data_IF_692705775123
#
_entry.id   IF_692705775123
#
_cell.length_a   1.000
_cell.length_b   1.000
_cell.length_c   1.000
_cell.angle_alpha   90.00
_cell.angle_beta   90.00
_cell.angle_gamma   90.00
#
_symmetry.space_group_name_H-M   'P 1'
#
loop_
_entity.id
_entity.type
_entity.pdbx_description
1 polymer ?
#
# COMPACT_ATOMS: atom_id res chain seq x y z
N UNK A 1 10.25 64.67 -39.99
CA UNK A 1 9.11 64.19 -39.22
C UNK A 1 9.84 62.60 -38.78
N UNK A 2 9.69 62.21 -37.62
CA UNK A 2 9.69 61.16 -37.04
C UNK A 2 8.78 60.01 -36.73
N UNK A 3 8.81 58.49 -37.13
CA UNK A 3 7.95 58.13 -36.37
C UNK A 3 8.73 56.56 -36.49
N UNK A 4 9.11 56.16 -35.80
CA UNK A 4 9.32 54.81 -35.50
C UNK A 4 8.31 52.81 -35.62
N UNK A 5 9.06 52.17 -36.36
CA UNK A 5 7.39 51.10 -36.19
C UNK A 5 7.26 50.82 -34.84
N UNK A 6 6.20 50.09 -34.43
CA UNK A 6 6.08 49.57 -33.05
C UNK A 6 6.40 48.23 -33.27
N UNK A 7 7.03 48.15 -31.96
CA UNK A 7 6.68 46.44 -31.23
C UNK A 7 5.77 45.76 -30.42
N UNK A 8 5.33 45.43 -30.84
CA UNK A 8 4.17 44.63 -29.96
C UNK A 8 4.62 43.15 -29.72
N UNK A 9 4.47 43.49 -28.08
CA UNK A 9 5.54 42.37 -27.36
C UNK A 9 3.99 41.75 -27.08
N UNK A 10 4.52 39.83 -27.47
CA UNK A 10 3.65 38.69 -27.46
C UNK A 10 3.74 38.52 -25.70
N UNK A 11 2.88 38.31 -24.56
CA UNK A 11 2.69 38.31 -24.18
C UNK A 11 2.43 36.48 -23.34
N UNK A 12 3.26 36.26 -23.45
CA UNK A 12 3.94 34.63 -22.90
C UNK A 12 3.34 34.62 -21.51
N UNK A 13 2.22 33.06 -21.74
CA UNK A 13 2.12 32.75 -20.10
C UNK A 13 3.30 32.11 -19.62
N UNK A 14 4.10 32.61 -18.31
CA UNK A 14 5.38 32.23 -17.94
C UNK A 14 4.65 30.87 -16.97
N UNK A 15 4.48 29.74 -17.10
CA UNK A 15 4.51 28.60 -16.05
C UNK A 15 6.18 28.45 -15.32
N UNK A 16 6.01 28.27 -13.96
CA UNK A 16 7.36 27.87 -13.32
C UNK A 16 6.93 26.53 -12.76
N UNK A 17 7.89 25.77 -12.60
CA UNK A 17 8.11 24.58 -12.34
C UNK A 17 9.33 24.03 -10.70
N UNK A 18 9.13 24.10 -9.73
CA UNK A 18 10.12 23.49 -8.87
C UNK A 18 9.23 22.10 -8.76
N UNK A 19 10.24 21.22 -8.87
CA UNK A 19 9.56 19.31 -8.20
C UNK A 19 8.21 19.26 -9.77
N UNK A 20 8.12 19.46 -10.30
CA UNK A 20 6.57 19.31 -11.16
C UNK A 20 5.70 20.26 -10.51
N UNK A 21 5.68 21.15 -9.69
CA UNK A 21 4.47 21.77 -9.91
C UNK A 21 4.38 23.36 -10.64
N UNK A 22 3.30 22.86 -11.72
CA UNK A 22 3.45 23.47 -12.26
C UNK A 22 2.50 24.88 -11.79
N UNK A 23 3.06 26.27 -11.66
CA UNK A 23 2.01 27.44 -11.49
C UNK A 23 1.77 28.21 -12.76
N UNK A 24 0.26 28.37 -12.65
CA UNK A 24 -0.39 29.02 -13.73
C UNK A 24 -1.62 30.15 -12.78
N UNK A 25 -1.78 31.26 -14.04
CA UNK A 25 -2.71 32.36 -12.94
C UNK A 25 -4.15 30.94 -13.35
N UNK A 26 -4.96 31.12 -12.32
CA UNK A 26 -6.51 30.32 -12.25
C UNK A 26 -6.91 30.82 -10.24
N UNK A 27 -8.25 30.12 -10.79
CA UNK A 27 -9.06 29.85 -9.73
C UNK A 27 -9.98 28.96 -8.99
N UNK A 28 -10.49 28.47 -8.15
CA UNK A 28 -10.97 27.20 -7.74
C UNK A 28 -12.50 27.87 -8.34
N UNK A 29 -12.82 26.38 -9.02
CA UNK A 29 -14.24 26.73 -9.64
C UNK A 29 -15.32 25.64 -8.72
N UNK A 30 -14.58 24.44 -8.29
CA UNK A 30 -15.67 23.51 -7.55
C UNK A 30 -14.56 22.64 -7.04
N UNK A 31 -14.40 22.48 -5.78
CA UNK A 31 -13.78 21.74 -4.52
C UNK A 31 -14.61 21.58 -3.67
N UNK A 32 -13.92 20.62 -2.97
CA UNK A 32 -14.41 20.29 -1.20
C UNK A 32 -13.38 21.90 -0.51
N UNK A 33 -13.61 21.74 0.82
CA UNK A 33 -12.25 22.48 1.89
C UNK A 33 -11.30 22.05 1.61
N UNK A 34 -10.66 23.10 1.68
CA UNK A 34 -9.00 23.55 1.42
C UNK A 34 -8.60 22.94 2.81
N UNK A 35 -7.02 22.51 3.20
CA UNK A 35 -5.90 22.32 3.94
C UNK A 35 -5.30 23.94 3.96
N UNK A 36 -6.19 24.57 5.10
CA UNK A 36 -5.69 25.79 4.72
C UNK A 36 -4.50 26.02 5.83
N UNK A 37 -3.42 26.77 5.38
CA UNK A 37 -1.90 26.89 5.92
C UNK A 37 -1.79 28.34 6.13
N UNK A 38 -0.48 28.12 7.32
CA UNK A 38 -0.14 29.36 7.78
C UNK A 38 0.98 29.70 7.04
N UNK A 39 1.20 29.87 5.72
CA UNK A 39 2.11 30.29 4.45
C UNK A 39 2.15 31.20 3.95
N UNK A 40 2.72 32.30 3.56
CA UNK A 40 2.29 33.37 3.05
C UNK A 40 3.12 33.60 2.24
N UNK A 41 4.29 32.78 1.77
CA UNK A 41 5.06 33.03 0.41
C UNK A 41 4.65 31.94 -0.38
N UNK A 42 4.77 32.40 -1.89
CA UNK A 42 4.07 31.56 -2.55
C UNK A 42 5.07 30.31 -3.21
N UNK A 43 6.00 30.74 -3.35
CA UNK A 43 7.06 29.47 -3.50
C UNK A 43 7.47 28.50 -2.03
N UNK A 44 7.44 28.92 -1.02
CA UNK A 44 6.86 28.36 0.50
C UNK A 44 5.53 27.17 0.37
N UNK A 45 4.68 27.92 0.29
CA UNK A 45 3.18 27.05 -0.70
C UNK A 45 3.27 26.32 -1.31
N UNK A 46 3.63 26.42 -2.71
CA UNK A 46 3.90 25.11 -3.64
C UNK A 46 5.01 24.35 -3.30
N UNK A 47 6.15 24.70 -2.39
CA UNK A 47 6.98 23.50 -1.99
C UNK A 47 6.37 22.81 -0.83
N UNK A 48 5.54 23.35 0.04
CA UNK A 48 5.01 22.17 1.10
C UNK A 48 3.89 21.29 0.39
N UNK A 49 2.86 21.74 -0.90
CA UNK A 49 2.24 21.35 -1.47
C UNK A 49 3.08 20.29 -2.01
N UNK A 50 4.11 20.20 -2.72
CA UNK A 50 4.88 19.32 -3.22
C UNK A 50 5.86 18.15 -2.30
N UNK A 51 5.64 18.70 -1.07
CA UNK A 51 6.09 17.50 -0.09
C UNK A 51 4.97 16.89 0.58
N UNK A 52 4.35 17.65 0.79
CA UNK A 52 3.09 16.99 1.39
C UNK A 52 2.14 15.51 0.65
N UNK A 53 1.86 14.45 0.85
CA UNK A 53 1.93 13.48 0.41
C UNK A 53 0.43 13.56 -0.51
N UNK A 54 -0.90 13.94 0.18
CA UNK A 54 -2.22 13.93 -0.25
C UNK A 54 -2.06 14.87 -1.38
N UNK A 55 -1.64 15.92 -1.21
CA UNK A 55 -1.84 17.46 -2.07
C UNK A 55 -1.37 17.25 -3.72
N UNK A 56 -2.33 17.74 -4.23
CA UNK A 56 -2.10 17.79 -5.56
C UNK A 56 -2.27 19.03 -6.31
N UNK A 57 -2.54 20.22 -5.73
CA UNK A 57 -3.06 21.57 -5.75
C UNK A 57 -2.85 22.13 -4.95
N UNK A 58 -1.80 23.40 -4.92
CA UNK A 58 -1.58 24.63 -4.08
C UNK A 58 -1.88 26.00 -4.84
N UNK A 59 -2.89 26.77 -3.71
CA UNK A 59 -3.64 27.77 -4.62
C UNK A 59 -3.38 29.16 -3.99
N UNK A 60 -3.19 29.88 -4.42
CA UNK A 60 -2.51 31.76 -4.28
C UNK A 60 -4.41 32.44 -4.23
N UNK A 61 -5.17 32.79 -3.14
CA UNK A 61 -6.41 33.21 -3.26
C UNK A 61 -6.00 34.60 -3.31
N UNK A 62 -7.14 35.88 -3.36
CA UNK A 62 -7.18 37.07 -3.71
C UNK A 62 -6.67 37.99 -2.49
N UNK A 63 -6.46 37.01 -1.20
CA UNK A 63 -6.43 37.62 0.06
C UNK A 63 -4.83 37.17 0.35
N UNK A 64 -3.81 36.34 -0.13
CA UNK A 64 -3.23 36.15 -0.23
C UNK A 64 -2.59 34.63 1.00
N UNK A 65 -3.57 34.28 1.16
CA UNK A 65 -3.72 32.59 1.72
C UNK A 65 -3.18 31.87 1.26
N UNK A 66 -2.51 30.57 1.58
CA UNK A 66 -2.15 29.43 0.96
C UNK A 66 -3.11 28.47 0.94
N UNK A 67 -4.02 27.79 0.12
CA UNK A 67 -5.02 26.89 0.56
C UNK A 67 -4.35 25.92 -0.26
N UNK A 68 -4.23 24.37 0.20
CA UNK A 68 -3.60 23.36 -0.18
C UNK A 68 -5.02 22.18 -0.49
N UNK A 69 -5.28 21.79 -1.88
CA UNK A 69 -5.99 20.75 -2.36
C UNK A 69 -5.60 19.35 -2.55
N UNK A 70 -5.99 18.41 -1.41
CA UNK A 70 -5.70 16.75 -1.54
C UNK A 70 -6.57 16.16 -3.08
N UNK A 71 -6.20 14.88 -3.11
CA UNK A 71 -6.63 14.41 -4.63
C UNK A 71 -8.05 13.87 -4.57
N UNK A 72 -8.92 13.75 -3.55
CA UNK A 72 -10.07 13.36 -3.21
C UNK A 72 -11.11 14.58 -3.02
N UNK A 73 -10.67 15.79 -3.00
CA UNK A 73 -11.87 17.47 -2.77
C UNK A 73 -11.44 18.25 -4.06
N UNK A 74 -10.31 18.24 -4.74
CA UNK A 74 -10.14 18.96 -5.90
C UNK A 74 -11.11 18.06 -7.39
N UNK A 75 -12.16 19.48 -7.92
CA UNK A 75 -13.21 19.06 -9.03
C UNK A 75 -12.19 19.95 -10.20
N UNK A 76 -12.92 21.30 -9.94
CA UNK A 76 -12.38 22.55 -11.27
C UNK A 76 -11.38 23.45 -10.76
N UNK A 77 -10.70 23.71 -12.28
CA UNK A 77 -9.82 25.10 -11.69
C UNK A 77 -10.43 25.80 -12.71
N UNK A 78 -10.86 27.52 -13.15
CA UNK A 78 -10.94 28.44 -13.96
C UNK A 78 -9.63 28.60 -14.26
N UNK A 79 -9.41 28.36 -15.62
CA UNK A 79 -8.53 29.68 -16.22
C UNK A 79 -8.55 30.86 -16.18
N UNK A 80 -7.44 31.71 -15.46
CA UNK A 80 -7.09 33.40 -15.47
C UNK A 80 -6.04 33.72 -16.28
N UNK A 81 -6.23 35.28 -16.47
CA UNK A 81 -5.51 36.04 -16.67
C UNK A 81 -4.53 36.73 -15.86
N UNK A 82 -3.45 37.10 -15.85
CA UNK A 82 -2.35 37.90 -14.64
C UNK A 82 -2.78 39.17 -13.59
N UNK A 83 -3.69 39.73 -14.32
CA UNK A 83 -4.47 40.61 -14.16
C UNK A 83 -5.59 40.43 -12.97
N UNK A 84 -6.15 39.17 -13.16
CA UNK A 84 -7.10 38.72 -12.07
C UNK A 84 -6.48 38.09 -10.75
N UNK A 85 -5.19 38.39 -10.57
CA UNK A 85 -4.17 38.30 -9.51
C UNK A 85 -4.15 36.93 -8.25
N UNK A 86 -5.10 35.84 -9.57
CA UNK A 86 -4.81 34.48 -8.46
C UNK A 86 -4.16 33.70 -9.23
N UNK A 87 -3.71 32.82 -8.67
CA UNK A 87 -2.03 31.67 -8.90
C UNK A 87 -2.70 30.23 -8.32
N UNK A 88 -2.45 29.42 -8.87
CA UNK A 88 -2.53 28.09 -8.70
C UNK A 88 -1.29 27.20 -8.88
N UNK A 89 -0.66 26.40 -8.59
CA UNK A 89 -0.18 25.31 -8.81
C UNK A 89 -0.02 23.72 -8.90
N UNK A 90 -0.57 23.06 -9.73
CA UNK A 90 -0.89 21.49 -10.21
C UNK A 90 0.74 21.15 -10.04
N UNK A 91 0.41 19.72 -9.29
CA UNK A 91 1.30 19.23 -9.02
C UNK A 91 1.61 17.63 -10.35
N UNK A 92 2.22 17.32 -10.61
CA UNK A 92 2.25 16.60 -12.24
C UNK A 92 3.43 15.81 -12.17
N UNK A 93 3.26 14.08 -12.64
CA UNK A 93 4.24 13.42 -12.99
C UNK A 93 5.34 14.07 -13.68
N UNK A 94 6.23 13.42 -13.76
CA UNK A 94 7.80 13.87 -13.89
C UNK A 94 7.90 13.09 -15.06
N UNK A 95 7.87 13.10 -16.11
CA UNK A 95 8.15 12.08 -16.98
C UNK A 95 10.36 11.94 -16.80
N UNK A 96 10.37 10.60 -16.47
CA UNK A 96 11.75 10.37 -16.41
C UNK A 96 12.54 10.41 -17.46
N UNK A 97 12.46 10.70 -18.39
CA UNK A 97 13.08 10.83 -19.40
C UNK A 97 13.55 12.53 -20.15
N UNK A 98 12.46 13.31 -18.87
CA UNK A 98 12.56 14.83 -19.78
C UNK A 98 13.70 15.55 -18.48
N UNK A 99 14.73 16.04 -18.74
CA UNK A 99 15.43 16.73 -18.15
C UNK A 99 15.20 18.31 -17.37
N UNK A 100 13.99 18.61 -17.81
CA UNK A 100 13.40 19.87 -17.99
C UNK A 100 11.93 19.95 -17.91
N UNK A 101 11.20 20.93 -17.80
CA UNK A 101 10.11 21.29 -17.14
C UNK A 101 9.39 21.11 -18.79
N UNK A 102 7.89 21.14 -18.74
CA UNK A 102 7.24 20.40 -19.63
C UNK A 102 6.94 22.24 -20.39
N UNK A 103 7.50 22.26 -21.91
CA UNK A 103 6.69 23.27 -22.32
C UNK A 103 5.95 24.02 -23.41
N UNK A 104 5.23 24.65 -23.94
CA UNK A 104 3.57 24.92 -24.79
C UNK A 104 2.95 25.81 -24.32
N UNK A 105 1.92 25.80 -24.82
CA UNK A 105 0.46 26.61 -24.98
C UNK A 105 -0.63 25.37 -23.76
N UNK A 106 -0.88 26.40 -23.47
CA UNK A 106 -2.06 25.77 -22.04
C UNK A 106 -1.57 25.32 -20.85
N UNK A 107 -0.65 25.47 -19.94
CA UNK A 107 -0.09 24.68 -19.01
C UNK A 107 -1.21 24.68 -17.74
N UNK A 108 -1.49 23.65 -17.08
CA UNK A 108 -0.51 22.50 -16.69
C UNK A 108 -0.75 21.38 -18.21
N UNK A 109 -1.88 21.49 -19.19
CA UNK A 109 -2.32 20.63 -20.39
C UNK A 109 -1.18 21.16 -21.39
N UNK A 110 -0.29 21.45 -21.73
CA UNK A 110 0.45 21.38 -22.50
C UNK A 110 0.84 20.97 -23.70
N UNK A 111 0.26 22.28 -24.56
CA UNK A 111 -0.03 21.85 -26.04
C UNK A 111 -1.58 21.35 -26.19
N UNK A 112 -2.00 21.31 -25.59
CA UNK A 112 -3.65 20.24 -25.31
C UNK A 112 -3.76 18.92 -25.05
N UNK A 113 -2.09 18.48 -24.62
CA UNK A 113 -1.72 16.65 -24.17
C UNK A 113 -2.60 17.20 -22.56
N UNK A 114 -3.11 15.96 -22.10
CA UNK A 114 -3.55 15.87 -20.55
C UNK A 114 -1.77 15.90 -19.72
N UNK A 115 -2.12 16.25 -18.66
CA UNK A 115 -1.09 16.06 -17.39
C UNK A 115 -1.28 15.04 -16.67
N UNK A 116 -0.50 14.38 -16.57
CA UNK A 116 -0.84 13.07 -15.27
C UNK A 116 -0.39 13.13 -14.05
N UNK A 117 -0.73 12.51 -13.21
CA UNK A 117 -0.43 12.90 -11.60
C UNK A 117 -0.22 11.56 -10.94
N UNK A 118 0.28 11.04 -9.92
CA UNK A 118 0.66 9.68 -9.44
C UNK A 118 0.88 10.45 -7.86
N UNK A 119 0.14 9.68 -6.91
CA UNK A 119 0.38 9.64 -5.30
C UNK A 119 0.50 8.01 -5.10
N UNK A 120 1.23 7.65 -3.94
CA UNK A 120 1.58 6.64 -3.51
C UNK A 120 1.46 7.00 -2.27
N UNK A 121 -0.22 6.67 -1.35
CA UNK A 121 -0.44 7.41 -0.21
C UNK A 121 -0.22 5.84 1.11
N UNK A 122 -0.11 5.98 1.96
CA UNK A 122 -0.04 4.46 2.72
C UNK A 122 -1.57 4.99 3.77
N UNK A 123 -2.12 3.68 3.35
CA UNK A 123 -3.38 3.88 5.23
C UNK A 123 -2.97 3.01 6.53
N UNK A 124 -3.86 2.96 7.06
CA UNK A 124 -3.72 1.84 8.28
C UNK A 124 -2.76 0.34 7.55
N UNK A 125 -2.36 -0.30 8.55
CA UNK A 125 -1.59 -1.85 8.20
C UNK A 125 -0.48 -1.51 6.82
N UNK A 126 -0.02 -0.31 7.02
CA UNK A 126 0.56 -0.03 5.46
C UNK A 126 0.51 -0.09 4.19
N UNK A 127 -0.89 -0.60 4.03
CA UNK A 127 -1.92 -0.73 2.95
C UNK A 127 -1.65 0.24 2.17
N UNK A 128 -0.90 0.23 0.75
CA UNK A 128 -0.79 1.68 -0.17
C UNK A 128 -2.12 1.37 -0.79
N UNK A 129 -1.97 2.88 -1.26
CA UNK A 129 -3.11 3.47 -2.37
C UNK A 129 -2.25 3.92 -3.45
N UNK A 130 -2.25 3.22 -4.94
CA UNK A 130 -2.21 3.84 -5.77
C UNK A 130 -3.11 5.03 -5.88
N UNK A 131 -2.48 6.19 -6.58
CA UNK A 131 -3.66 7.34 -6.94
C UNK A 131 -3.23 7.91 -8.32
N UNK A 132 -3.59 7.09 -9.05
CA UNK A 132 -3.24 7.87 -10.39
C UNK A 132 -4.31 9.26 -10.96
N UNK A 133 -3.86 10.57 -11.08
CA UNK A 133 -4.59 11.18 -11.86
C UNK A 133 -4.22 12.04 -13.24
N UNK A 134 -5.50 12.52 -13.68
CA UNK A 134 -5.08 13.48 -14.91
C UNK A 134 -5.78 14.74 -14.69
N UNK A 135 -4.81 16.22 -15.11
CA UNK A 135 -5.78 17.21 -15.48
C UNK A 135 -5.87 17.12 -16.90
N UNK A 136 -6.78 17.94 -17.24
CA UNK A 136 -7.88 17.75 -18.73
C UNK A 136 -8.26 19.52 -18.61
N UNK A 137 -7.80 19.91 -19.83
CA UNK A 137 -8.65 21.26 -20.20
C UNK A 137 -9.62 21.14 -21.11
N UNK A 138 -11.30 21.45 -20.52
CA UNK A 138 -12.50 21.07 -20.84
C UNK A 138 -12.91 22.87 -20.76
N UNK A 139 -13.67 23.31 -21.91
CA UNK A 139 -14.92 24.25 -21.64
C UNK A 139 -13.89 25.39 -21.18
N UNK A 140 -12.75 25.87 -20.71
CA UNK A 140 -12.11 26.83 -20.26
C UNK A 140 -12.11 26.69 -18.42
N UNK A 141 -12.20 25.60 -18.45
CA UNK A 141 -11.95 24.93 -16.99
C UNK A 141 -10.25 23.51 -17.01
N UNK A 142 -9.93 23.76 -16.08
CA UNK A 142 -8.84 22.53 -15.73
C UNK A 142 -9.87 21.66 -14.91
N UNK A 143 -10.25 20.21 -15.37
CA UNK A 143 -10.54 19.63 -14.53
C UNK A 143 -9.34 18.61 -13.62
N UNK A 144 -9.47 17.64 -12.77
CA UNK A 144 -8.42 17.23 -12.49
C UNK A 144 -9.70 15.85 -12.24
N UNK A 145 -9.49 14.34 -12.51
CA UNK A 145 -9.51 13.14 -13.06
C UNK A 145 -8.76 12.14 -12.05
N UNK A 146 -9.54 11.78 -11.47
CA UNK A 146 -8.80 10.83 -10.23
C UNK A 146 -9.33 9.25 -10.68
N UNK A 147 -8.33 8.10 -10.29
CA UNK A 147 -8.46 7.18 -10.35
C UNK A 147 -8.07 6.27 -9.64
N UNK A 148 -8.22 5.71 -8.47
CA UNK A 148 -7.55 5.50 -6.86
C UNK A 148 -7.23 3.37 -7.24
N UNK A 149 -6.65 3.01 -6.83
CA UNK A 149 -6.46 1.48 -5.97
C UNK A 149 -5.44 1.30 -4.89
N UNK A 150 -6.44 0.16 -4.16
CA UNK A 150 -5.67 -0.49 -3.17
C UNK A 150 -5.55 -1.25 -3.00
N UNK A 151 -4.10 -1.68 -2.72
CA UNK A 151 -3.45 -2.71 -2.46
C UNK A 151 -4.21 -3.94 -2.35
N UNK A 152 -4.60 -3.95 -0.73
CA UNK A 152 -5.34 -4.93 -0.16
C UNK A 152 -6.78 -4.61 -0.12
N UNK A 153 -7.63 -6.12 -0.20
CA UNK A 153 -8.98 -5.94 -0.17
C UNK A 153 -10.01 -4.90 0.64
N UNK A 154 -9.15 -4.73 1.90
CA UNK A 154 -9.73 -4.46 3.28
C UNK A 154 -8.47 -4.24 4.43
N UNK A 155 -8.90 -2.93 5.31
CA UNK A 155 -7.92 -2.99 6.38
C UNK A 155 -7.48 -4.26 7.39
N UNK A 156 -7.83 -5.03 6.96
CA UNK A 156 -7.38 -6.79 7.83
C UNK A 156 -6.58 -7.28 7.22
N UNK A 157 -6.17 -6.51 5.77
CA UNK A 157 -5.10 -7.27 5.58
C UNK A 157 -3.59 -6.67 5.51
N UNK A 158 -2.43 -7.11 5.59
CA UNK A 158 -0.97 -6.13 5.34
C UNK A 158 -0.66 -6.61 4.03
N UNK A 159 0.23 -5.52 3.84
CA UNK A 159 0.75 -5.12 2.85
C UNK A 159 2.18 -5.76 2.25
N UNK A 160 2.45 -6.48 1.95
CA UNK A 160 4.24 -7.08 1.83
C UNK A 160 4.98 -6.80 0.29
N UNK A 161 5.44 -5.93 0.11
CA UNK A 161 6.41 -5.84 -1.21
C UNK A 161 7.08 -6.95 -1.62
N UNK A 162 6.99 -7.41 -2.88
CA UNK A 162 8.21 -9.07 -3.09
C UNK A 162 8.38 -8.87 -4.43
N UNK A 163 9.51 -8.85 -4.76
CA UNK A 163 10.90 -8.89 -6.09
C UNK A 163 9.63 -9.99 -7.31
N UNK A 164 9.03 -10.96 -6.55
CA UNK A 164 7.76 -11.79 -7.32
C UNK A 164 6.81 -10.74 -8.11
N UNK A 165 6.50 -9.84 -7.09
CA UNK A 165 5.06 -9.50 -7.22
C UNK A 165 4.27 -9.17 -5.79
N UNK A 166 3.99 -8.04 -5.60
CA UNK A 166 3.18 -8.10 -4.62
C UNK A 166 2.28 -8.77 -3.77
N UNK A 167 2.05 -8.84 -2.62
CA UNK A 167 1.21 -9.71 -1.86
C UNK A 167 0.60 -9.05 -0.50
N UNK A 168 -0.42 -9.46 -0.18
CA UNK A 168 -1.55 -9.07 0.94
C UNK A 168 -1.80 -10.34 2.00
N UNK A 169 -1.41 -10.28 3.38
CA UNK A 169 -1.14 -11.19 4.20
C UNK A 169 -2.98 -11.05 5.27
N UNK A 170 -3.40 -11.64 5.50
CA UNK A 170 -4.65 -11.69 6.71
C UNK A 170 -4.73 -13.04 7.31
N UNK A 171 -4.55 -12.98 8.40
CA UNK A 171 -4.47 -13.36 9.66
C UNK A 171 -6.32 -14.12 9.94
N UNK A 172 -6.84 -15.27 9.24
CA UNK A 172 -8.07 -15.65 10.22
C UNK A 172 -8.07 -16.03 11.38
N UNK A 173 -9.39 -15.82 11.96
CA UNK A 173 -9.96 -16.38 13.48
C UNK A 173 -10.94 -17.43 13.42
N UNK A 174 -10.46 -18.16 14.59
CA UNK A 174 -11.62 -19.51 14.43
C UNK A 174 -13.22 -19.19 14.87
N UNK A 175 -13.59 -19.80 15.11
CA UNK A 175 -14.89 -19.76 15.25
C UNK A 175 -15.01 -20.13 17.40
N UNK A 176 -15.96 -19.09 17.97
CA UNK A 176 -16.10 -19.47 19.69
C UNK A 176 -15.68 -21.38 19.98
N UNK A 177 -14.75 -21.66 20.85
CA UNK A 177 -14.31 -22.68 21.01
C UNK A 177 -14.15 -23.64 19.98
N UNK A 178 -13.79 -23.06 18.32
CA UNK A 178 -13.13 -23.89 17.64
C UNK A 178 -11.91 -24.17 17.23
N UNK A 179 -11.20 -25.21 16.96
CA UNK A 179 -10.03 -25.55 16.83
C UNK A 179 -9.87 -25.77 14.98
N UNK A 180 -8.78 -25.34 14.58
CA UNK A 180 -8.75 -25.12 13.21
C UNK A 180 -7.89 -26.80 12.71
N UNK A 181 -7.83 -27.29 12.01
CA UNK A 181 -6.92 -28.44 11.42
C UNK A 181 -5.99 -27.04 10.17
N UNK A 182 -4.69 -28.18 9.67
CA UNK A 182 -4.33 -27.91 8.38
C UNK A 182 -5.30 -27.60 7.49
N UNK A 183 -6.08 -28.54 6.98
CA UNK A 183 -6.69 -28.98 6.16
C UNK A 183 -8.12 -27.76 5.98
N UNK A 184 -8.41 -27.50 7.23
CA UNK A 184 -9.68 -26.53 7.67
C UNK A 184 -9.19 -24.96 7.26
N UNK A 185 -7.80 -24.65 7.75
CA UNK A 185 -7.10 -23.55 6.99
C UNK A 185 -7.27 -23.37 5.93
N UNK A 186 -7.10 -24.25 4.97
CA UNK A 186 -6.84 -24.38 3.33
C UNK A 186 -8.01 -23.95 2.44
N UNK A 187 -9.53 -24.72 3.27
CA UNK A 187 -10.78 -24.34 2.93
C UNK A 187 -10.80 -22.88 3.01
N UNK A 188 -10.61 -22.59 4.62
CA UNK A 188 -11.14 -20.92 4.79
C UNK A 188 -10.82 -20.36 3.59
N UNK A 189 -9.34 -19.65 3.97
CA UNK A 189 -8.79 -19.10 3.15
C UNK A 189 -9.38 -18.77 1.92
N UNK A 190 -9.78 -19.92 0.82
CA UNK A 190 -10.42 -20.02 -0.31
C UNK A 190 -11.78 -19.38 0.08
N UNK A 191 -12.27 -20.04 0.92
CA UNK A 191 -13.73 -20.08 0.49
C UNK A 191 -14.19 -18.81 1.82
N UNK A 192 -13.67 -18.05 2.47
CA UNK A 192 -13.72 -16.68 3.09
C UNK A 192 -13.37 -15.25 2.48
N UNK A 193 -12.06 -15.58 1.62
CA UNK A 193 -11.22 -14.47 1.76
C UNK A 193 -10.76 -14.76 -0.21
N UNK A 194 -11.13 -15.16 -0.77
CA UNK A 194 -10.59 -16.10 -1.99
C UNK A 194 -9.21 -15.92 -2.10
N UNK A 195 -8.76 -16.48 -1.49
CA UNK A 195 -6.92 -16.37 -0.99
C UNK A 195 -6.17 -18.27 -1.17
N UNK A 196 -5.00 -17.82 -1.22
CA UNK A 196 -4.36 -19.29 -0.74
C UNK A 196 -3.72 -19.19 0.88
N UNK A 197 -3.90 -20.07 1.33
CA UNK A 197 -2.71 -20.53 2.75
C UNK A 197 -1.60 -20.21 2.24
N UNK A 198 -1.03 -19.53 3.74
CA UNK A 198 0.58 -19.26 2.67
C UNK A 198 1.41 -19.08 4.31
N UNK A 199 2.84 -19.50 3.92
CA UNK A 199 3.74 -18.75 4.54
C UNK A 199 4.43 -17.47 4.11
N UNK A 200 5.82 -17.42 4.62
CA UNK A 200 6.67 -16.18 4.48
C UNK A 200 7.55 -16.29 3.32
N UNK A 201 7.99 -15.99 2.64
CA UNK A 201 9.10 -16.10 1.69
C UNK A 201 10.44 -15.98 1.75
N UNK A 202 10.78 -15.01 2.87
CA UNK A 202 12.12 -14.42 3.76
C UNK A 202 11.71 -14.34 5.40
N UNK A 203 12.81 -13.84 5.88
CA UNK A 203 12.78 -13.82 7.04
C UNK A 203 11.62 -12.46 7.74
N UNK A 204 11.98 -11.34 6.60
CA UNK A 204 11.48 -10.04 7.41
C UNK A 204 9.75 -10.68 6.49
N UNK A 205 9.17 -11.22 5.95
CA UNK A 205 7.84 -12.13 5.80
C UNK A 205 7.56 -12.75 7.26
N UNK A 206 8.45 -13.37 8.00
CA UNK A 206 8.63 -14.61 8.76
C UNK A 206 8.42 -13.73 10.14
N UNK A 207 8.74 -12.68 10.09
CA UNK A 207 8.41 -11.56 11.49
C UNK A 207 7.86 -10.89 11.08
N UNK A 208 6.78 -10.63 10.20
CA UNK A 208 5.43 -10.05 9.84
C UNK A 208 4.46 -11.00 10.40
N UNK A 209 4.79 -12.08 9.85
CA UNK A 209 3.72 -12.89 10.61
C UNK A 209 3.29 -13.36 12.48
N UNK A 210 5.03 -13.57 12.38
CA UNK A 210 5.21 -12.94 14.08
C UNK A 210 4.51 -12.03 14.42
N UNK A 211 4.43 -10.92 14.12
CA UNK A 211 3.79 -9.57 14.10
C UNK A 211 2.28 -9.43 14.06
N UNK A 212 1.41 -10.34 13.39
CA UNK A 212 0.07 -10.25 13.10
C UNK A 212 -0.28 -11.38 14.34
N UNK A 213 1.02 -12.18 14.35
CA UNK A 213 0.16 -13.49 15.85
C UNK A 213 0.33 -12.85 16.92
N UNK A 214 1.19 -11.93 17.12
CA UNK A 214 1.37 -11.03 18.45
C UNK A 214 0.19 -9.60 18.65
N UNK A 215 -0.41 -9.26 17.45
CA UNK A 215 -1.69 -8.64 17.50
C UNK A 215 -2.89 -9.00 17.74
N UNK A 216 -2.88 -10.53 17.27
CA UNK A 216 -4.02 -11.26 17.60
C UNK A 216 -4.57 -11.57 18.96
N UNK A 217 -3.42 -11.19 19.94
CA UNK A 217 -3.26 -11.44 21.13
C UNK A 217 -3.67 -10.29 21.62
N UNK A 218 -2.87 -9.23 21.46
CA UNK A 218 -2.99 -7.67 22.02
C UNK A 218 -4.19 -7.13 21.69
N UNK A 219 -5.07 -7.30 20.46
CA UNK A 219 -6.50 -7.34 20.15
C UNK A 219 -7.19 -7.91 20.80
N UNK A 220 -7.00 -9.21 21.40
CA UNK A 220 -7.76 -10.04 22.19
C UNK A 220 -9.01 -10.58 20.79
N UNK A 221 -8.13 -10.85 19.95
CA UNK A 221 -9.08 -11.74 18.68
C UNK A 221 -9.22 -12.97 18.94
N UNK A 222 -8.35 -13.72 19.19
CA UNK A 222 -8.55 -14.90 19.58
C UNK A 222 -8.73 -15.65 21.41
N UNK A 223 -9.91 -16.01 21.42
CA UNK A 223 -10.49 -17.04 22.45
C UNK A 223 -9.31 -16.91 23.48
N UNK A 224 -8.00 -17.78 23.32
CA UNK A 224 -7.08 -18.16 24.30
C UNK A 224 -6.19 -17.33 24.01
N UNK A 225 -5.41 -16.88 25.29
CA UNK A 225 -4.33 -15.79 25.19
C UNK A 225 -3.23 -16.70 24.26
N UNK A 226 -3.29 -17.78 24.50
CA UNK A 226 -2.57 -18.68 24.61
C UNK A 226 -3.06 -19.55 23.42
N UNK A 227 -2.29 -19.83 22.24
CA UNK A 227 -2.64 -20.02 21.04
C UNK A 227 -1.91 -20.25 20.00
N UNK A 228 -2.55 -21.32 18.91
CA UNK A 228 -1.49 -21.76 17.49
C UNK A 228 -2.49 -21.07 16.27
N UNK A 229 -1.63 -20.46 15.55
CA UNK A 229 -1.84 -20.06 14.31
C UNK A 229 -1.28 -21.01 13.52
N UNK A 230 -1.84 -21.18 12.30
CA UNK A 230 -1.89 -22.40 10.94
C UNK A 230 -1.11 -21.45 9.98
N UNK A 231 -0.17 -21.79 9.41
CA UNK A 231 0.62 -21.38 7.96
C UNK A 231 1.40 -22.61 7.56
N UNK A 232 1.26 -22.08 6.43
CA UNK A 232 1.66 -23.32 4.93
C UNK A 232 2.83 -23.97 5.00
N UNK A 233 2.92 -24.96 5.28
CA UNK A 233 4.12 -25.55 5.08
C UNK A 233 3.46 -27.14 5.89
N UNK A 234 4.15 -28.33 5.08
CA UNK A 234 3.26 -29.61 5.63
C UNK A 234 4.50 -30.51 5.39
N UNK A 235 5.04 -31.21 5.97
CA UNK A 235 6.24 -32.40 5.86
C UNK A 235 6.15 -33.50 5.37
N UNK A 236 6.70 -33.03 4.35
CA UNK A 236 6.71 -34.38 2.92
C UNK A 236 6.86 -35.70 4.22
N UNK A 237 6.21 -36.86 3.06
CA UNK A 237 5.66 -38.20 3.70
C UNK A 237 7.13 -39.04 4.00
N UNK A 238 8.05 -38.93 3.31
CA UNK A 238 9.49 -38.98 2.95
C UNK A 238 9.98 -38.75 4.67
N UNK A 239 9.73 -37.50 5.15
CA UNK A 239 10.59 -36.83 5.81
C UNK A 239 9.50 -37.04 7.20
N UNK A 240 8.22 -37.82 7.59
CA UNK A 240 7.25 -38.38 8.75
C UNK A 240 7.84 -39.14 9.70
N UNK A 241 8.73 -40.30 9.38
CA UNK A 241 9.63 -40.99 9.88
C UNK A 241 11.33 -40.22 10.24
N UNK A 242 11.71 -39.75 9.32
CA UNK A 242 12.93 -39.32 9.28
C UNK A 242 13.35 -37.86 9.57
N UNK A 243 12.66 -36.75 10.53
CA UNK A 243 12.55 -35.45 10.45
C UNK A 243 13.68 -34.95 10.57
N UNK A 244 15.00 -35.47 11.14
CA UNK A 244 15.75 -34.50 11.80
C UNK A 244 17.04 -34.79 10.80
N UNK A 245 16.81 -35.62 9.52
CA UNK A 245 17.54 -35.50 8.79
C UNK A 245 18.08 -34.33 7.60
N UNK A 246 19.23 -33.66 7.42
CA UNK A 246 19.40 -32.49 7.26
C UNK A 246 18.41 -32.09 5.97
N UNK A 247 18.20 -32.76 5.15
CA UNK A 247 17.41 -32.68 4.30
C UNK A 247 15.64 -32.33 4.30
N UNK A 248 15.36 -33.35 5.58
CA UNK A 248 13.80 -32.69 5.69
C UNK A 248 13.57 -31.96 6.87
N UNK A 249 15.42 -31.41 7.76
CA UNK A 249 15.25 -29.67 8.24
C UNK A 249 15.56 -28.60 7.30
N UNK A 250 15.16 -28.89 5.75
CA UNK A 250 15.39 -27.73 4.95
C UNK A 250 14.05 -27.48 4.56
N UNK A 251 13.84 -26.84 3.08
CA UNK A 251 12.78 -26.13 2.84
C UNK A 251 12.54 -27.64 1.82
N UNK A 252 13.29 -28.55 1.35
CA UNK A 252 12.62 -30.08 0.56
C UNK A 252 11.72 -30.91 1.54
N UNK A 253 11.90 -30.62 3.25
CA UNK A 253 11.22 -31.00 4.18
C UNK A 253 10.28 -31.26 3.88
N UNK A 254 9.39 -30.13 3.22
CA UNK A 254 7.84 -29.78 3.58
C UNK A 254 7.34 -29.41 2.11
N UNK A 255 6.21 -30.26 1.92
CA UNK A 255 5.19 -29.33 0.98
C UNK A 255 4.15 -27.91 1.07
N UNK A 256 4.18 -26.83 0.15
CA UNK A 256 3.92 -25.77 0.19
C UNK A 256 2.68 -25.77 -0.84
N UNK A 257 1.52 -25.08 -0.18
CA UNK A 257 0.40 -24.86 -0.74
C UNK A 257 0.24 -23.12 -1.98
N UNK A 258 0.84 -22.79 -1.20
CA UNK A 258 1.43 -21.39 -1.87
C UNK A 258 2.84 -21.37 -2.43
N UNK A 259 3.42 -21.81 -3.53
CA UNK A 259 4.70 -22.23 -4.18
C UNK A 259 5.82 -21.61 -3.36
N UNK A 260 5.41 -20.24 -3.11
CA UNK A 260 6.56 -19.01 -2.65
C UNK A 260 6.62 -19.32 -0.94
N UNK A 261 5.83 -20.03 -0.49
CA UNK A 261 5.95 -20.57 0.97
C UNK A 261 7.30 -20.92 1.37
N UNK A 262 8.06 -20.59 2.16
CA UNK A 262 9.26 -20.78 2.48
C UNK A 262 9.41 -21.75 4.18
N UNK A 263 10.26 -22.06 4.83
CA UNK A 263 10.47 -22.34 6.08
C UNK A 263 11.52 -20.82 6.73
N UNK A 264 11.67 -20.22 5.62
CA UNK A 264 12.45 -18.25 6.41
C UNK A 264 11.65 -17.85 7.93
N UNK A 265 11.30 -18.77 8.99
CA UNK A 265 10.92 -18.07 9.99
C UNK A 265 12.20 -17.74 10.88
N UNK A 266 12.64 -16.34 11.10
CA UNK A 266 13.32 -15.71 12.32
C UNK A 266 13.78 -16.42 13.47
N UNK A 267 13.13 -17.14 13.80
CA UNK A 267 13.08 -17.82 15.45
C UNK A 267 12.02 -19.30 15.55
N UNK A 268 12.59 -19.98 15.70
CA UNK A 268 12.06 -21.71 15.75
C UNK A 268 12.19 -21.75 17.10
N UNK A 269 11.45 -22.53 17.84
CA UNK A 269 11.01 -22.92 19.16
C UNK A 269 12.09 -23.76 19.56
N UNK A 270 12.84 -24.94 18.57
CA UNK A 270 13.37 -26.01 18.34
C UNK A 270 13.81 -25.91 17.19
N UNK A 271 14.69 -27.51 16.52
CA UNK A 271 14.77 -27.49 15.50
C UNK A 271 13.41 -27.89 14.10
N UNK A 272 13.56 -27.53 13.03
CA UNK A 272 12.54 -27.43 12.66
C UNK A 272 12.64 -29.39 11.92
N UNK A 273 12.97 -30.03 12.86
CA UNK A 273 13.54 -31.57 12.66
C UNK A 273 12.37 -32.05 13.70
N UNK A 274 12.48 -31.02 15.21
CA UNK A 274 11.71 -31.35 16.46
C UNK A 274 10.27 -31.79 16.27
N UNK A 275 9.67 -32.87 16.84
CA UNK A 275 8.47 -33.33 17.21
C UNK A 275 7.88 -34.22 18.32
N UNK A 276 7.06 -32.91 19.18
CA UNK A 276 6.70 -33.67 20.53
C UNK A 276 5.74 -34.81 20.42
N UNK A 277 5.15 -34.37 19.39
CA UNK A 277 3.84 -35.86 18.67
C UNK A 277 4.45 -36.49 17.64
N UNK A 278 3.62 -37.90 17.80
CA UNK A 278 4.16 -38.68 16.75
C UNK A 278 3.60 -38.20 15.37
N UNK A 279 2.91 -37.31 15.03
CA UNK A 279 1.98 -36.80 14.28
C UNK A 279 2.27 -35.32 13.84
N UNK A 280 3.63 -34.67 14.51
CA UNK A 280 3.64 -33.50 14.54
C UNK A 280 4.66 -33.35 12.84
N UNK A 281 3.82 -32.97 12.17
CA UNK A 281 4.01 -32.68 10.56
C UNK A 281 3.83 -31.53 9.87
N UNK A 282 2.92 -30.56 10.53
CA UNK A 282 2.50 -29.18 10.07
C UNK A 282 3.02 -27.76 10.94
N UNK A 283 3.92 -26.93 10.01
CA UNK A 283 4.16 -25.82 10.50
C UNK A 283 3.27 -24.93 11.19
N UNK A 284 3.69 -24.25 12.52
CA UNK A 284 2.59 -23.56 12.72
C UNK A 284 3.49 -21.94 13.74
N UNK A 285 2.77 -20.94 14.01
CA UNK A 285 2.91 -19.93 15.20
C UNK A 285 2.54 -20.14 15.57
N UNK A 286 3.43 -20.26 17.43
CA UNK A 286 3.43 -20.60 18.49
C UNK A 286 3.24 -19.70 19.56
N UNK A 287 1.64 -18.53 19.19
CA UNK A 287 1.69 -17.27 20.65
C UNK A 287 1.69 -17.61 22.02
N UNK A 288 2.01 -17.16 22.66
CA UNK A 288 2.22 -17.91 24.76
C UNK A 288 2.48 -16.16 25.43
N UNK A 289 1.41 -15.57 25.75
CA UNK A 289 1.12 -14.16 26.10
C UNK A 289 2.54 -14.08 27.38
N UNK A 290 2.98 -12.25 27.07
CA UNK A 290 4.16 -12.39 28.20
C UNK A 290 5.49 -12.54 26.92
N UNK A 291 5.38 -13.49 26.09
CA UNK A 291 6.33 -14.03 25.00
C UNK A 291 6.29 -13.57 23.62
N UNK A 292 7.95 -13.23 22.60
CA UNK A 292 7.60 -13.14 21.13
C UNK A 292 7.15 -14.70 20.44
N UNK A 293 6.65 -14.53 19.74
CA UNK A 293 5.82 -15.58 18.57
C UNK A 293 7.28 -16.01 17.97
N UNK A 294 6.85 -17.82 18.14
CA UNK A 294 7.82 -18.72 17.09
C UNK A 294 7.25 -19.37 16.02
N UNK A 295 8.20 -20.00 14.97
CA UNK A 295 7.83 -20.82 14.84
C UNK A 295 8.42 -22.87 15.06
N UNK A 296 6.88 -23.26 14.74
CA UNK A 296 7.45 -25.22 15.82
C UNK A 296 6.60 -25.51 14.49
N UNK A 297 7.12 -26.75 14.63
CA UNK A 297 5.92 -28.04 14.09
C UNK A 297 5.44 -28.37 14.80
N UNK A 298 4.07 -29.01 14.74
CA UNK A 298 2.68 -29.27 15.68
C UNK A 298 1.90 -30.07 14.59
N UNK A 299 1.10 -31.02 15.75
CA UNK A 299 0.26 -32.35 14.72
C UNK A 299 -0.74 -31.49 13.55
N UNK A 300 -0.55 -31.63 12.14
CA UNK A 300 -1.59 -31.21 11.31
C UNK A 300 -3.40 -31.15 11.86
N UNK A 301 -3.72 -32.04 12.95
CA UNK A 301 -4.82 -32.19 13.24
C UNK A 301 -5.07 -30.93 14.10
N UNK A 302 -6.91 -31.27 15.06
CA UNK A 302 -6.42 -30.33 16.19
C UNK A 302 -6.01 -30.90 17.43
N UNK A 303 -5.39 -31.72 17.18
CA UNK A 303 -4.39 -32.52 18.44
C UNK A 303 -3.08 -31.60 18.47
N UNK A 304 -3.22 -30.17 18.97
CA UNK A 304 -1.63 -29.36 19.10
C UNK A 304 -1.88 -28.79 20.95
N UNK A 305 -0.43 -28.33 21.02
CA UNK A 305 0.05 -28.25 22.56
C UNK A 305 -0.26 -27.01 22.96
N UNK A 306 -1.18 -25.67 22.44
CA UNK A 306 -2.45 -25.31 22.71
C UNK A 306 -3.13 -24.74 21.27
N UNK A 307 -4.31 -24.23 21.15
CA UNK A 307 -5.84 -24.56 20.73
C UNK A 307 -5.31 -23.47 19.43
N UNK A 308 -5.33 -24.48 18.76
CA UNK A 308 -5.52 -23.29 16.83
C UNK A 308 -6.42 -22.78 16.60
N UNK A 309 -6.25 -21.76 17.22
CA UNK A 309 -7.59 -20.68 16.75
C UNK A 309 -6.95 -19.30 16.01
N UNK A 310 -6.46 -19.58 15.02
CA UNK A 310 -5.89 -18.49 13.88
C UNK A 310 -5.16 -19.49 12.79
N UNK A 311 -5.56 -18.86 11.46
CA UNK A 311 -4.55 -19.38 10.17
C UNK A 311 -4.25 -18.05 8.93
N UNK A 312 -3.22 -18.24 8.69
CA UNK A 312 -2.63 -17.35 7.61
C UNK A 312 -2.96 -17.79 6.45
N UNK A 313 -3.74 -16.63 5.74
CA UNK A 313 -4.15 -16.59 4.49
C UNK A 313 -3.07 -15.40 3.78
N UNK A 314 -2.93 -15.79 2.45
CA UNK A 314 -2.64 -14.40 1.88
C UNK A 314 -3.21 -14.30 0.01
N UNK A 315 -2.54 -13.27 -0.66
CA UNK A 315 -3.20 -13.19 -2.06
C UNK A 315 -2.10 -12.07 -2.80
N UNK A 316 -1.89 -12.15 -3.88
CA UNK A 316 -1.73 -11.23 -4.90
C UNK A 316 -2.22 -10.20 -4.56
N UNK A 317 -1.25 -8.75 -4.50
CA UNK A 317 -1.85 -7.29 -3.94
C UNK A 317 -2.40 -6.78 -5.60
N UNK A 318 -3.08 -5.57 -5.48
CA UNK A 318 -3.19 -4.59 -6.70
C UNK A 318 -4.44 -5.68 -7.21
N UNK A 319 -5.21 -6.56 -6.95
CA UNK A 319 -6.03 -7.72 -7.57
C UNK A 319 -7.59 -7.18 -7.65
N UNK A 320 -7.65 -6.43 -9.03
CA UNK A 320 -9.12 -5.74 -9.05
C UNK A 320 -10.32 -6.66 -8.30
N UNK A 321 -10.93 -6.19 -7.54
CA UNK A 321 -12.82 -7.21 -7.33
C UNK A 321 -13.42 -6.09 -8.52
N UNK A 322 -13.93 -6.17 -9.10
CA UNK A 322 -14.87 -5.75 -10.07
C UNK A 322 -16.65 -5.55 -9.26
#
# INVERSE_FOLDING_TARGET
MLLLPLIFLVLSQQAFCDDWMISVFGTIHQAGSPNITTITDWNECVKGCANEPGCVLAHENKEKECHWYQYDIIGYVKKLTKEDGERVSFKITKDPASKTCPSGTNPPTFNGENAPGFLLLYGEYNNPTDITYTVRYENGLWGVFVESKIACPDDYWTYSPRESGDYCFRAGIAGYNEQISYETAVERCKSEYNATFSGPVNEEEGDLLFYLAERLQEDRATYSTDYIMRVDGKRTEACQSTPDTPNCMSQSGFTFINPMSTVAYPKWASSIGARDGSDDDCIVIKTVSGKKSVATVQSCTTMTSLPAQAYMCGREAWVWNL
#
